data_IF_708001164025
#
_entry.id   IF_708001164025
#
_cell.length_a   1.000
_cell.length_b   1.000
_cell.length_c   1.000
_cell.angle_alpha   90.00
_cell.angle_beta   90.00
_cell.angle_gamma   90.00
#
_symmetry.space_group_name_H-M   'P 1'
#
loop_
_entity.id
_entity.type
_entity.pdbx_description
1 polymer ?
#
# COMPACT_ATOMS: atom_id res chain seq x y z
N UNK A 1 -3.83 18.56 -0.21
CA UNK A 1 -2.69 17.63 0.64
C UNK A 1 -2.91 16.19 -0.51
N UNK A 2 -1.59 15.89 -0.50
CA UNK A 2 -1.10 14.56 -1.12
C UNK A 2 -0.80 13.84 -0.42
N UNK A 3 -0.42 12.50 -0.45
CA UNK A 3 0.24 11.54 -0.04
C UNK A 3 -0.07 9.92 -1.26
N UNK A 4 1.63 9.71 -0.91
CA UNK A 4 2.00 8.38 -2.17
C UNK A 4 1.94 7.87 -1.22
N UNK A 5 1.96 6.19 -1.87
CA UNK A 5 2.32 4.88 -1.84
C UNK A 5 2.64 3.58 -2.31
N UNK A 6 3.47 2.87 -1.69
CA UNK A 6 3.67 1.72 -2.99
C UNK A 6 2.98 0.59 -2.36
N UNK A 7 2.53 -0.52 -2.73
CA UNK A 7 1.96 -2.03 -2.25
C UNK A 7 3.57 -2.57 -2.92
N UNK A 8 4.25 -3.17 -1.89
CA UNK A 8 5.33 -4.07 -2.52
C UNK A 8 5.29 -5.36 -1.68
N UNK A 9 4.13 -5.89 -1.35
CA UNK A 9 3.91 -7.50 -0.91
C UNK A 9 3.39 -8.40 -1.52
N UNK A 10 4.01 -9.29 -1.57
CA UNK A 10 4.18 -10.73 -1.98
C UNK A 10 2.83 -11.23 -1.24
N UNK A 11 1.66 -11.73 -1.69
CA UNK A 11 0.90 -12.72 -1.54
C UNK A 11 1.13 -14.33 -1.21
N UNK A 12 1.06 -14.61 -0.08
CA UNK A 12 1.32 -15.89 0.54
C UNK A 12 0.93 -17.20 -0.39
N UNK A 13 -0.40 -16.70 -0.85
CA UNK A 13 -1.16 -17.74 -1.89
C UNK A 13 -1.22 -17.38 -3.09
N UNK A 14 -0.46 -18.37 -3.96
CA UNK A 14 0.15 -17.79 -5.21
C UNK A 14 -1.67 -17.73 -6.27
N UNK A 15 -2.72 -18.73 -5.79
CA UNK A 15 -3.75 -18.72 -6.57
C UNK A 15 -4.46 -17.19 -6.52
N UNK A 16 -3.70 -16.54 -5.94
CA UNK A 16 -4.46 -14.93 -6.54
C UNK A 16 -4.39 -14.36 -7.90
N UNK A 17 -2.92 -15.43 -8.37
CA UNK A 17 -2.64 -14.90 -9.53
C UNK A 17 -3.11 -16.17 -10.53
N UNK A 18 -3.86 -17.18 -10.81
CA UNK A 18 -4.87 -17.85 -11.38
C UNK A 18 -3.73 -18.62 -12.52
N UNK A 19 -2.48 -19.18 -12.05
CA UNK A 19 -1.83 -19.19 -12.95
C UNK A 19 -0.89 -18.57 -13.46
N UNK A 20 -1.05 -17.73 -13.44
CA UNK A 20 0.23 -16.56 -14.02
C UNK A 20 1.78 -16.71 -13.35
N UNK A 21 2.28 -17.68 -13.11
CA UNK A 21 3.47 -18.05 -12.65
C UNK A 21 5.08 -17.07 -12.42
N UNK A 22 4.81 -15.80 -13.38
CA UNK A 22 5.73 -14.58 -13.00
C UNK A 22 5.14 -14.24 -11.78
N UNK A 23 4.08 -14.22 -11.38
CA UNK A 23 3.65 -13.15 -10.56
C UNK A 23 3.28 -13.56 -8.91
N UNK A 24 4.10 -14.94 -8.68
CA UNK A 24 4.22 -15.63 -7.67
C UNK A 24 4.94 -15.27 -6.77
N UNK A 25 6.20 -14.16 -7.32
CA UNK A 25 7.45 -13.87 -6.47
C UNK A 25 7.20 -12.14 -6.33
N UNK A 26 6.35 -11.48 -7.01
CA UNK A 26 6.22 -10.33 -7.32
C UNK A 26 4.78 -9.71 -6.80
N UNK A 27 4.84 -8.15 -6.88
CA UNK A 27 3.92 -7.56 -6.35
C UNK A 27 2.94 -7.43 -8.03
N UNK A 28 2.64 -8.25 -8.78
CA UNK A 28 1.94 -8.02 -9.88
C UNK A 28 1.00 -6.68 -9.94
N UNK A 29 0.74 -6.21 -10.91
CA UNK A 29 -0.49 -5.20 -11.17
C UNK A 29 -1.79 -5.84 -10.66
N UNK A 30 -2.68 -5.22 -9.21
CA UNK A 30 -3.77 -6.08 -8.48
C UNK A 30 -3.38 -6.58 -7.51
N UNK A 31 -1.90 -6.65 -7.25
CA UNK A 31 -2.07 -7.63 -6.13
C UNK A 31 -1.93 -6.95 -4.62
N UNK A 32 -2.64 -5.65 -4.32
CA UNK A 32 -2.78 -5.12 -3.83
C UNK A 32 -4.34 -5.13 -3.49
N UNK A 33 -5.31 -5.79 -4.14
CA UNK A 33 -6.94 -5.80 -4.22
C UNK A 33 -7.28 -6.70 -3.28
N UNK A 34 -7.24 -7.80 -2.85
CA UNK A 34 -7.54 -8.43 -1.89
C UNK A 34 -7.31 -7.67 -0.49
N UNK A 35 -6.22 -7.59 -0.18
CA UNK A 35 -5.69 -6.39 0.92
C UNK A 35 -7.18 -5.37 1.10
N UNK A 36 -7.15 -4.24 0.19
CA UNK A 36 -7.95 -3.23 -0.25
C UNK A 36 -9.33 -3.74 0.13
N UNK A 37 -9.84 -4.80 -0.34
CA UNK A 37 -11.37 -4.89 -0.10
C UNK A 37 -11.66 -6.14 0.53
N UNK A 38 -10.81 -6.61 1.13
CA UNK A 38 -10.66 -7.80 2.37
C UNK A 38 -11.84 -8.78 1.49
N UNK A 39 -11.38 -9.47 -0.21
CA UNK A 39 -11.79 -10.40 -0.69
C UNK A 39 -11.12 -11.44 -1.20
N UNK A 40 -10.24 -11.85 -0.30
CA UNK A 40 -9.26 -13.21 -0.02
C UNK A 40 -10.71 -13.91 0.06
N UNK A 41 -11.15 -13.72 1.14
CA UNK A 41 -12.54 -14.90 1.63
C UNK A 41 -13.46 -15.71 0.79
N UNK A 42 -14.02 -14.02 -0.03
CA UNK A 42 -14.89 -14.26 -1.08
C UNK A 42 -14.34 -15.21 -2.48
N UNK A 43 -13.11 -15.36 -2.57
CA UNK A 43 -12.15 -15.63 -3.76
C UNK A 43 -11.98 -16.92 -3.48
N UNK A 44 -11.94 -17.78 -2.10
CA UNK A 44 -11.60 -18.83 -1.31
C UNK A 44 -9.93 -18.78 -1.51
N UNK A 45 -8.82 -17.52 -1.27
CA UNK A 45 -8.06 -17.35 -0.85
C UNK A 45 -7.78 -17.29 0.29
N UNK A 46 -6.20 -18.06 0.95
CA UNK A 46 -6.06 -17.72 2.72
C UNK A 46 -4.58 -16.94 2.31
N UNK A 47 -5.23 -16.00 3.79
CA UNK A 47 -4.28 -14.65 4.03
C UNK A 47 -3.65 -15.33 6.00
N UNK A 48 -2.24 -15.32 5.58
CA UNK A 48 -1.46 -15.30 6.81
C UNK A 48 -2.32 -13.97 8.08
N UNK A 49 -1.88 -14.55 9.32
CA UNK A 49 -2.62 -13.34 10.55
C UNK A 49 -1.76 -12.06 9.84
N UNK A 50 -0.61 -11.76 9.73
CA UNK A 50 0.45 -10.64 9.17
C UNK A 50 -0.52 -10.31 7.92
N UNK A 51 -1.04 -11.27 7.04
CA UNK A 51 -1.54 -10.55 5.68
C UNK A 51 -2.78 -9.72 6.07
N UNK A 52 -2.97 -10.46 7.03
CA UNK A 52 -4.54 -10.24 7.23
C UNK A 52 -4.48 -8.58 8.22
N UNK A 53 -3.74 -8.77 8.98
CA UNK A 53 -2.94 -6.79 9.87
C UNK A 53 -2.68 -6.50 8.76
N UNK A 54 -2.27 -6.11 7.65
CA UNK A 54 -1.77 -5.47 7.02
C UNK A 54 -3.27 -4.88 6.11
N UNK A 55 -3.88 -6.09 5.85
CA UNK A 55 -5.00 -5.87 5.13
C UNK A 55 -6.08 -4.86 6.10
N UNK A 56 -6.13 -5.15 7.43
CA UNK A 56 -6.68 -4.22 8.25
C UNK A 56 -5.87 -2.60 8.56
N UNK A 57 -4.96 -2.75 8.48
CA UNK A 57 -4.32 -1.56 8.56
C UNK A 57 -4.53 -0.55 7.15
N UNK A 58 -4.78 -0.97 5.65
CA UNK A 58 -5.33 -0.83 4.52
C UNK A 58 -6.20 -0.23 4.91
N UNK A 59 -7.33 -1.36 4.97
CA UNK A 59 -8.46 -0.68 5.55
C UNK A 59 -8.66 0.98 6.18
N UNK A 60 -8.14 1.09 7.54
CA UNK A 60 -7.82 1.93 7.90
C UNK A 60 -7.58 3.43 7.68
N UNK A 61 -6.55 3.15 7.40
CA UNK A 61 -5.95 4.64 6.06
C UNK A 61 -6.63 5.02 5.13
N UNK A 62 -7.27 3.55 4.45
CA UNK A 62 -8.16 4.24 2.82
C UNK A 62 -9.81 4.59 3.79
N UNK A 63 -9.92 4.73 5.10
CA UNK A 63 -11.28 4.92 5.73
C UNK A 63 -10.81 6.57 6.14
N UNK A 64 -9.71 6.28 6.79
CA UNK A 64 -9.28 7.84 7.78
C UNK A 64 -9.18 9.23 6.31
N UNK A 65 -8.89 8.68 5.22
CA UNK A 65 -8.40 9.33 4.01
C UNK A 65 -9.66 9.97 3.58
N UNK A 66 -10.58 8.60 3.27
CA UNK A 66 -12.07 9.55 3.15
C UNK A 66 -12.76 10.00 3.85
N UNK A 67 -12.62 9.65 4.74
CA UNK A 67 -13.46 11.16 6.41
C UNK A 67 -12.91 12.11 6.33
N UNK A 68 -11.37 12.08 6.04
CA UNK A 68 -10.87 13.44 6.83
C UNK A 68 -9.96 13.77 5.69
N UNK A 69 -9.43 12.80 4.51
CA UNK A 69 -8.38 13.75 3.79
C UNK A 69 -6.89 13.21 4.02
N UNK A 70 -7.06 12.43 5.20
CA UNK A 70 -5.52 12.42 5.86
C UNK A 70 -5.79 10.76 6.14
N UNK A 71 -4.89 10.12 5.54
CA UNK A 71 -4.64 8.72 5.61
C UNK A 71 -3.67 8.19 6.97
N UNK A 72 -3.37 9.30 7.26
CA UNK A 72 -2.22 9.16 9.30
C UNK A 72 -3.82 9.94 10.60
N UNK A 73 -4.72 10.51 9.98
CA UNK A 73 -6.11 10.86 10.71
C UNK A 73 -5.89 10.06 11.81
N UNK A 74 -5.82 10.16 13.51
CA UNK A 74 -6.43 9.72 14.36
C UNK A 74 -7.89 10.44 15.13
N UNK A 75 -8.52 11.21 13.98
CA UNK A 75 -10.10 11.99 14.40
C UNK A 75 -10.75 11.05 13.80
N UNK A 76 -11.71 10.43 14.98
CA UNK A 76 -12.83 9.15 14.76
C UNK A 76 -12.72 8.44 14.22
N UNK A 77 -11.48 7.47 14.68
CA UNK A 77 -10.67 6.58 14.32
C UNK A 77 -11.69 5.61 15.34
N UNK A 78 -12.35 4.50 14.43
CA UNK A 78 -12.57 3.13 15.25
C UNK A 78 -12.09 2.51 16.25
N UNK A 79 -12.82 2.35 17.16
CA UNK A 79 -11.85 0.99 18.52
C UNK A 79 -11.01 -0.07 17.63
N UNK A 80 -11.44 -0.20 16.45
CA UNK A 80 -10.57 -1.65 15.85
C UNK A 80 -9.78 -1.03 14.96
N UNK A 81 -9.99 0.23 14.27
CA UNK A 81 -8.80 0.68 13.83
C UNK A 81 -7.30 1.10 14.78
N UNK A 82 -8.17 1.85 15.92
CA UNK A 82 -6.89 2.10 16.89
C UNK A 82 -6.20 1.12 17.57
N UNK A 83 -6.32 -0.56 17.33
CA UNK A 83 -5.79 -1.20 17.34
C UNK A 83 -5.14 -1.78 16.55
N UNK A 84 -4.85 -1.44 15.42
CA UNK A 84 -3.89 -2.15 14.47
C UNK A 84 -2.81 -1.06 14.38
N UNK A 85 -2.59 -0.24 15.12
CA UNK A 85 -1.59 0.43 15.22
C UNK A 85 -0.56 0.72 13.88
N UNK A 86 -1.25 1.35 13.09
CA UNK A 86 -0.50 1.42 11.39
C UNK A 86 0.42 2.75 11.41
N UNK A 87 2.07 2.52 11.11
CA UNK A 87 3.23 3.74 11.03
C UNK A 87 2.12 4.72 10.55
N UNK A 88 2.87 5.98 10.93
CA UNK A 88 2.45 7.13 10.78
C UNK A 88 2.81 7.21 8.83
N UNK A 89 1.53 7.99 8.51
CA UNK A 89 1.80 8.56 6.68
C UNK A 89 2.37 9.02 6.00
N UNK A 90 3.30 9.69 5.92
CA UNK A 90 3.84 10.96 5.60
C UNK A 90 3.12 11.97 4.33
N UNK A 91 2.89 12.93 4.64
CA UNK A 91 2.26 13.63 4.09
C UNK A 91 3.36 14.50 2.60
N UNK A 92 3.17 13.74 1.44
CA UNK A 92 4.03 14.68 0.39
C UNK A 92 3.71 15.75 0.49
N UNK A 93 5.52 16.40 -0.14
CA UNK A 93 5.95 17.53 0.16
C UNK A 93 6.76 17.48 -1.20
N UNK A 94 6.85 18.58 -1.92
CA UNK A 94 7.77 18.39 -3.33
C UNK A 94 9.00 18.51 -2.54
N UNK A 95 9.42 19.32 -1.39
CA UNK A 95 11.04 19.28 -1.32
C UNK A 95 11.53 18.46 -0.21
N UNK A 96 10.68 17.08 0.25
CA UNK A 96 10.13 16.55 1.39
C UNK A 96 11.43 15.34 1.18
N UNK A 97 11.76 14.75 0.15
CA UNK A 97 12.86 13.67 -0.57
C UNK A 97 11.72 12.93 -0.92
N UNK A 98 10.43 12.85 -1.26
CA UNK A 98 9.30 12.52 -1.92
C UNK A 98 9.10 10.99 -1.06
N UNK A 99 8.88 11.44 0.05
CA UNK A 99 8.47 10.50 1.25
C UNK A 99 6.91 9.69 0.66
N UNK A 100 7.03 8.33 0.88
CA UNK A 100 6.08 7.52 0.51
C UNK A 100 5.97 6.41 1.44
N UNK A 101 4.87 5.66 1.72
CA UNK A 101 4.23 4.74 2.61
C UNK A 101 4.46 3.32 1.28
N UNK A 102 5.50 2.47 1.93
CA UNK A 102 5.54 1.39 1.80
C UNK A 102 4.83 0.34 2.10
N UNK A 103 3.85 -0.40 1.41
CA UNK A 103 3.19 -1.37 2.05
C UNK A 103 3.95 -2.79 1.98
N UNK A 104 4.53 -3.11 3.01
CA UNK A 104 4.29 -4.50 3.49
C UNK A 104 4.28 -5.15 4.21
N UNK A 105 3.90 -6.82 4.67
CA UNK A 105 4.34 -6.52 6.34
C UNK A 105 4.37 -6.32 7.65
N UNK A 106 5.59 -5.16 6.98
CA UNK A 106 6.47 -4.40 7.71
C UNK A 106 6.23 -2.78 7.17
N UNK A 107 4.72 -2.32 6.84
CA UNK A 107 5.22 -1.45 6.47
C UNK A 107 5.64 -0.13 6.83
N UNK A 108 6.25 0.95 6.23
CA UNK A 108 7.43 1.78 6.55
C UNK A 108 7.14 3.17 5.44
N UNK A 109 7.35 4.12 6.11
CA UNK A 109 7.71 5.43 5.41
C UNK A 109 9.04 5.26 4.87
N UNK A 110 9.53 5.44 3.52
CA UNK A 110 10.80 5.79 3.01
C UNK A 110 10.88 7.14 2.11
N UNK A 111 12.04 7.47 1.62
CA UNK A 111 12.33 8.70 1.27
C UNK A 111 12.19 8.01 -0.69
N UNK A 112 11.42 8.41 -1.79
CA UNK A 112 11.54 7.69 -3.40
C UNK A 112 10.91 6.36 -3.44
N UNK A 113 11.03 5.99 -5.07
CA UNK A 113 11.00 4.73 -5.22
C UNK A 113 11.51 4.98 -6.72
N UNK A 114 12.07 4.11 -6.97
CA UNK A 114 13.15 3.75 -8.54
C UNK A 114 13.27 5.22 -8.81
N UNK A 115 14.03 5.95 -8.18
CA UNK A 115 14.61 7.36 -8.33
C UNK A 115 15.40 7.26 -9.27
N UNK A 116 16.05 6.86 -9.93
CA UNK A 116 17.18 6.33 -11.35
C UNK A 116 16.20 5.92 -12.70
N UNK A 117 15.34 5.45 -12.39
CA UNK A 117 14.51 5.18 -13.14
C UNK A 117 13.66 6.30 -13.64
N UNK A 118 12.60 6.61 -12.90
CA UNK A 118 12.59 7.83 -13.07
C UNK A 118 12.95 9.53 -13.80
N UNK A 119 14.12 9.99 -13.10
CA UNK A 119 15.14 10.10 -13.64
C UNK A 119 15.63 10.25 -15.03
N UNK A 120 16.01 8.79 -15.10
CA UNK A 120 15.77 8.15 -16.98
C UNK A 120 15.05 9.20 -17.51
N UNK A 121 13.59 8.66 -17.58
CA UNK A 121 12.81 8.86 -18.11
C UNK A 121 12.22 10.73 -18.13
N UNK A 122 12.49 11.62 -17.33
CA UNK A 122 12.71 12.94 -17.28
C UNK A 122 13.86 13.44 -18.04
N UNK A 123 14.72 12.69 -18.35
CA UNK A 123 16.09 13.24 -19.16
C UNK A 123 15.55 12.64 -20.08
N UNK A 124 14.58 11.82 -20.78
CA UNK A 124 14.56 12.15 -22.25
C UNK A 124 13.19 13.30 -22.30
N UNK A 125 12.44 14.12 -21.70
CA UNK A 125 12.31 15.53 -21.68
C UNK A 125 11.18 14.91 -23.00
N UNK A 126 10.22 13.24 -23.00
CA UNK A 126 9.03 13.28 -23.59
C UNK A 126 7.89 13.44 -23.37
N UNK A 127 7.66 14.12 -22.13
CA UNK A 127 6.59 14.89 -21.50
C UNK A 127 6.26 16.19 -21.72
N UNK A 128 5.31 17.11 -22.41
CA UNK A 128 5.14 18.54 -22.25
C UNK A 128 4.91 19.36 -20.85
#
# INVERSE_FOLDING_TARGET
SVWMYVFDHVMSDPRVWSGLTFCYHHACHGAELPFVFDSAAVANLSMTTAERLLSNRMLCYWGAFAHTGDPGSHADTSAFCRQQRPPSWPRYTPNGGWLIMNLTLHSHAQAGSRDDICDFWDALGIYP
#
